data_IF_521521802710
#
_entry.id   IF_521521802710
#
_cell.length_a   1.000
_cell.length_b   1.000
_cell.length_c   1.000
_cell.angle_alpha   90.00
_cell.angle_beta   90.00
_cell.angle_gamma   90.00
#
_symmetry.space_group_name_H-M   'P 1'
#
loop_
_entity.id
_entity.type
_entity.pdbx_description
1 polymer ?
#
# COMPACT_ATOMS: atom_id res chain seq x y z
N UNK A 1 -4.58 95.11 -23.38
CA UNK A 1 -5.30 94.31 -22.25
C UNK A 1 -5.21 93.20 -22.71
N UNK A 2 -4.42 92.18 -21.99
CA UNK A 2 -4.77 90.45 -21.73
C UNK A 2 -5.37 90.46 -20.93
N UNK A 3 -6.46 89.90 -20.77
CA UNK A 3 -7.28 88.68 -20.08
C UNK A 3 -6.49 87.71 -20.26
N UNK A 4 -6.36 87.21 -18.71
CA UNK A 4 -6.23 85.77 -17.53
C UNK A 4 -7.43 84.69 -18.12
N UNK A 5 -7.60 83.96 -18.67
CA UNK A 5 -8.46 82.67 -18.42
C UNK A 5 -7.89 81.90 -17.48
N UNK A 6 -8.07 82.35 -16.27
CA UNK A 6 -7.53 81.08 -15.34
C UNK A 6 -8.81 79.80 -15.44
N UNK A 7 -8.17 78.62 -16.03
CA UNK A 7 -9.21 77.52 -15.71
C UNK A 7 -9.05 76.67 -14.23
N UNK A 8 -10.04 76.76 -13.75
CA UNK A 8 -10.34 76.07 -12.70
C UNK A 8 -10.59 74.30 -12.99
N UNK A 9 -9.50 74.15 -12.61
CA UNK A 9 -9.59 72.19 -13.04
C UNK A 9 -8.44 71.88 -11.34
N UNK A 10 -9.13 71.78 -10.40
CA UNK A 10 -8.15 71.34 -9.21
C UNK A 10 -8.87 70.72 -8.27
N UNK A 11 -10.14 70.07 -8.42
CA UNK A 11 -10.88 69.82 -7.30
C UNK A 11 -12.05 68.23 -7.54
N UNK A 12 -11.89 68.14 -8.73
CA UNK A 12 -12.72 66.76 -8.79
C UNK A 12 -11.53 65.48 -8.74
N UNK A 13 -10.29 65.63 -9.15
CA UNK A 13 -9.39 64.54 -9.21
C UNK A 13 -9.44 63.82 -7.55
N UNK A 14 -9.53 65.05 -6.47
CA UNK A 14 -9.42 64.65 -5.16
C UNK A 14 -10.84 63.90 -4.63
N UNK A 15 -11.87 63.57 -4.97
CA UNK A 15 -13.10 63.08 -4.39
C UNK A 15 -13.23 61.75 -5.38
N UNK A 16 -12.36 60.93 -6.33
CA UNK A 16 -12.37 60.67 -6.96
C UNK A 16 -11.20 59.44 -6.76
N UNK A 17 -10.35 59.93 -5.94
CA UNK A 17 -9.21 58.83 -5.83
C UNK A 17 -10.05 58.00 -4.47
N UNK A 18 -10.58 58.18 -3.39
CA UNK A 18 -11.14 57.26 -2.50
C UNK A 18 -12.35 56.22 -3.40
N UNK A 19 -12.96 56.93 -4.15
CA UNK A 19 -13.85 55.70 -4.83
C UNK A 19 -13.10 55.17 -5.54
N UNK A 20 -12.27 55.32 -6.57
CA UNK A 20 -11.26 54.51 -6.71
C UNK A 20 -10.87 53.47 -6.11
N UNK A 21 -10.03 53.89 -5.05
CA UNK A 21 -9.32 52.93 -3.87
C UNK A 21 -10.06 52.21 -3.26
N UNK A 22 -11.60 52.35 -3.05
CA UNK A 22 -12.59 51.49 -2.24
C UNK A 22 -12.41 50.46 -3.56
N UNK A 23 -12.98 51.10 -5.17
CA UNK A 23 -13.31 49.83 -6.30
C UNK A 23 -12.23 48.83 -6.24
N UNK A 24 -11.07 49.57 -6.39
CA UNK A 24 -9.79 48.54 -6.32
C UNK A 24 -9.56 47.39 -5.32
N UNK A 25 -9.49 47.85 -4.19
CA UNK A 25 -10.19 47.02 -2.74
C UNK A 25 -11.01 46.07 -2.97
N UNK A 26 -12.34 46.32 -3.26
CA UNK A 26 -13.02 45.33 -3.60
C UNK A 26 -12.86 44.47 -4.92
N UNK A 27 -11.97 45.00 -5.76
CA UNK A 27 -11.60 43.82 -6.51
C UNK A 27 -10.99 42.94 -6.51
N UNK A 28 -9.73 43.63 -5.19
CA UNK A 28 -9.02 42.67 -4.82
C UNK A 28 -9.28 41.33 -3.84
N UNK A 29 -10.34 41.84 -3.18
CA UNK A 29 -10.98 40.87 -2.21
C UNK A 29 -11.60 40.08 -3.37
N UNK A 30 -12.05 40.35 -4.27
CA UNK A 30 -13.00 39.13 -4.84
C UNK A 30 -11.67 38.33 -5.69
N UNK A 31 -10.89 38.72 -6.25
CA UNK A 31 -10.06 38.02 -7.10
C UNK A 31 -9.27 37.22 -5.75
N UNK A 32 -9.13 37.26 -4.65
CA UNK A 32 -8.57 36.79 -3.88
C UNK A 32 -9.39 35.61 -2.69
N UNK A 33 -10.90 35.84 -3.07
CA UNK A 33 -12.22 34.74 -3.12
C UNK A 33 -12.17 33.95 -4.23
N UNK A 34 -12.01 34.37 -5.04
CA UNK A 34 -12.10 33.62 -6.15
C UNK A 34 -10.79 32.68 -7.03
N UNK A 35 -9.62 33.45 -6.43
CA UNK A 35 -8.34 32.25 -6.46
C UNK A 35 -8.07 31.65 -5.19
N UNK A 36 -9.08 31.54 -4.07
CA UNK A 36 -9.34 30.64 -2.72
C UNK A 36 -10.47 29.83 -3.12
N UNK A 37 -11.22 30.24 -4.07
CA UNK A 37 -12.81 28.92 -4.28
C UNK A 37 -12.00 28.09 -5.79
N UNK A 38 -11.23 28.69 -6.74
CA UNK A 38 -10.20 27.71 -7.70
C UNK A 38 -9.68 26.81 -6.89
N UNK A 39 -8.33 27.28 -5.68
CA UNK A 39 -7.79 26.13 -4.77
C UNK A 39 -8.58 24.75 -4.33
N UNK A 40 -9.87 25.38 -3.76
CA UNK A 40 -11.21 24.24 -3.41
C UNK A 40 -11.25 23.43 -4.69
N UNK A 41 -11.13 23.67 -5.85
CA UNK A 41 -11.85 23.09 -7.13
C UNK A 41 -10.31 22.08 -7.80
N UNK A 42 -8.99 22.01 -7.06
CA UNK A 42 -8.22 21.65 -7.69
C UNK A 42 -7.62 20.20 -7.66
N UNK A 43 -8.24 19.88 -6.01
CA UNK A 43 -8.49 18.62 -5.54
C UNK A 43 -9.03 17.30 -6.26
N UNK A 44 -9.77 17.21 -7.39
CA UNK A 44 -10.66 16.05 -7.65
C UNK A 44 -9.71 15.31 -8.83
N UNK A 45 -8.56 14.92 -8.52
CA UNK A 45 -8.14 13.23 -8.90
C UNK A 45 -8.85 11.65 -8.65
N UNK A 46 -9.91 11.60 -9.28
CA UNK A 46 -10.56 10.51 -8.96
C UNK A 46 -9.77 9.65 -8.58
N UNK A 47 -10.56 9.13 -7.34
CA UNK A 47 -9.57 8.32 -6.44
C UNK A 47 -9.74 7.05 -7.28
N UNK A 48 -8.85 6.30 -7.55
CA UNK A 48 -9.07 4.59 -7.98
C UNK A 48 -9.52 3.98 -7.08
N UNK A 49 -10.46 3.06 -7.50
CA UNK A 49 -11.33 2.24 -6.33
C UNK A 49 -10.41 0.73 -6.31
N UNK A 50 -10.80 0.09 -5.21
CA UNK A 50 -10.19 -0.76 -4.82
C UNK A 50 -9.61 -1.94 -5.80
N UNK A 51 -10.70 -2.04 -6.73
CA UNK A 51 -10.60 -3.01 -8.05
C UNK A 51 -9.97 -2.76 -9.06
N UNK A 52 -9.49 -1.05 -9.37
CA UNK A 52 -8.68 -0.60 -10.53
C UNK A 52 -7.46 -0.73 -10.02
N UNK A 53 -7.53 -0.52 -8.59
CA UNK A 53 -5.87 -0.58 -7.91
C UNK A 53 -5.01 -1.94 -7.75
N UNK A 54 -5.91 -2.83 -7.98
CA UNK A 54 -5.35 -4.59 -7.73
C UNK A 54 -5.36 -5.08 -9.16
N UNK A 55 -6.46 -4.46 -10.44
CA UNK A 55 -6.01 -4.91 -11.62
C UNK A 55 -4.53 -3.90 -12.07
N UNK A 56 -4.03 -1.94 -12.17
CA UNK A 56 -2.68 -1.98 -12.01
C UNK A 56 -1.64 -2.96 -11.55
N UNK A 57 -1.88 -3.20 -10.31
CA UNK A 57 -0.96 -3.59 -9.44
C UNK A 57 -0.82 -5.06 -10.28
N UNK A 58 -1.24 -6.25 -10.51
CA UNK A 58 -1.38 -7.46 -11.73
C UNK A 58 -0.67 -6.84 -12.80
N UNK A 59 -1.32 -6.00 -13.69
CA UNK A 59 -0.78 -5.59 -15.09
C UNK A 59 0.45 -5.04 -14.75
N UNK A 60 1.25 -4.08 -13.85
CA UNK A 60 2.09 -3.42 -13.36
C UNK A 60 3.36 -5.20 -13.08
N UNK A 61 2.93 -5.70 -12.57
CA UNK A 61 3.73 -7.04 -11.23
C UNK A 61 4.51 -7.93 -13.21
N UNK A 62 3.10 -8.40 -13.91
CA UNK A 62 3.01 -8.98 -15.03
C UNK A 62 3.75 -8.46 -16.03
N UNK A 63 4.03 -6.77 -16.26
CA UNK A 63 5.49 -5.99 -16.93
C UNK A 63 6.11 -5.86 -16.43
N UNK A 64 6.79 -6.10 -15.36
CA UNK A 64 7.84 -6.43 -14.40
C UNK A 64 7.61 -4.47 -13.72
N UNK A 65 7.10 -3.74 -13.64
CA UNK A 65 7.07 -2.46 -13.34
C UNK A 65 7.28 -2.84 -11.77
N UNK A 66 8.01 -2.68 -11.00
CA UNK A 66 7.84 -3.38 -9.77
C UNK A 66 7.32 -2.12 -8.88
N UNK A 67 8.08 -1.02 -9.59
CA UNK A 67 7.72 -0.21 -8.14
C UNK A 67 5.86 0.57 -8.35
N UNK A 68 5.79 0.25 -9.41
CA UNK A 68 4.77 0.81 -9.64
C UNK A 68 3.18 -0.06 -9.43
N UNK A 69 3.64 -0.98 -9.25
CA UNK A 69 3.04 -2.39 -8.77
C UNK A 69 3.00 -2.39 -7.29
N UNK A 70 3.89 -2.27 -6.51
CA UNK A 70 4.43 -2.22 -4.87
C UNK A 70 3.14 -0.80 -4.74
N UNK A 71 3.49 0.26 -5.10
CA UNK A 71 2.47 1.43 -4.96
C UNK A 71 1.24 1.25 -5.02
N UNK A 72 0.53 0.16 -6.57
CA UNK A 72 -0.65 0.10 -6.36
C UNK A 72 -1.71 -0.83 -5.56
N UNK A 73 -0.41 -2.02 -5.42
CA UNK A 73 -1.04 -2.86 -3.70
C UNK A 73 -0.67 -2.02 -2.43
N UNK A 74 -0.20 -1.16 -2.26
CA UNK A 74 0.07 -0.61 -0.72
C UNK A 74 -0.73 0.39 -0.99
N UNK A 75 -1.66 1.21 -2.15
CA UNK A 75 -2.05 2.53 -2.14
C UNK A 75 -3.83 1.40 -1.80
N UNK A 76 -4.08 0.39 -2.08
CA UNK A 76 -5.22 -0.76 -2.41
C UNK A 76 -5.75 -0.95 -0.48
N UNK A 77 -4.24 -1.83 -0.10
CA UNK A 77 -4.52 -2.20 1.47
C UNK A 77 -4.65 -0.49 2.32
N UNK A 78 -3.61 0.45 2.19
CA UNK A 78 -3.96 1.71 2.93
C UNK A 78 -5.24 1.93 2.95
N UNK A 79 -5.85 2.32 1.85
CA UNK A 79 -7.22 3.09 1.26
C UNK A 79 -8.50 2.59 1.34
N UNK A 80 -8.25 1.42 1.64
CA UNK A 80 -9.56 0.03 1.18
C UNK A 80 -9.04 -0.98 2.25
N UNK A 81 -8.92 -0.66 3.69
CA UNK A 81 -8.47 -1.82 4.32
C UNK A 81 -9.29 -2.67 4.39
N UNK A 82 -10.95 -2.22 4.91
CA UNK A 82 -11.86 -3.25 4.50
C UNK A 82 -12.24 -3.57 3.59
N UNK A 83 -11.62 -3.84 2.73
CA UNK A 83 -12.68 -4.14 1.57
C UNK A 83 -11.99 -5.46 1.05
N UNK A 84 -12.72 -6.25 0.49
CA UNK A 84 -12.86 -7.78 0.27
C UNK A 84 -11.56 -8.06 -0.83
N UNK A 85 -10.73 -6.96 -1.48
CA UNK A 85 -9.58 -7.14 -2.00
C UNK A 85 -8.24 -7.05 -1.53
N UNK A 86 -8.52 -6.53 -0.43
CA UNK A 86 -7.15 -5.80 1.03
C UNK A 86 -6.50 -7.08 0.80
N UNK A 87 -7.16 -8.51 1.27
CA UNK A 87 -6.20 -9.57 1.39
C UNK A 87 -5.51 -9.83 0.47
N UNK A 88 -5.93 -10.21 -0.78
CA UNK A 88 -5.48 -10.64 -1.97
C UNK A 88 -4.53 -9.50 -2.79
N UNK A 89 -4.85 -8.17 -2.46
CA UNK A 89 -3.83 -6.97 -2.63
C UNK A 89 -2.14 -6.92 -1.78
N UNK A 90 -2.70 -8.25 -0.45
CA UNK A 90 -1.82 -7.95 1.03
C UNK A 90 -0.73 -9.00 -0.07
N UNK A 91 -1.24 -10.31 0.04
CA UNK A 91 -0.59 -11.56 -0.92
C UNK A 91 0.00 -11.23 -2.17
N UNK A 92 -0.39 -10.23 -3.10
CA UNK A 92 0.33 -10.09 -4.23
C UNK A 92 1.69 -9.05 -3.75
N UNK A 93 1.24 -8.34 -2.79
CA UNK A 93 2.37 -7.25 -2.38
C UNK A 93 3.56 -8.42 -1.40
N UNK A 94 3.47 -9.07 -0.76
CA UNK A 94 3.75 -9.88 0.19
C UNK A 94 4.88 -10.83 -1.18
N UNK A 95 4.16 -12.03 -1.96
CA UNK A 95 4.68 -12.41 -3.19
C UNK A 95 6.34 -11.61 -4.04
N UNK A 96 5.82 -10.31 -4.11
CA UNK A 96 6.86 -9.38 -4.38
C UNK A 96 7.71 -9.20 -4.22
N UNK A 97 8.10 -9.04 -2.46
CA UNK A 97 8.75 -9.20 -1.70
C UNK A 97 9.55 -10.75 -0.74
N UNK A 98 8.81 -11.20 -1.07
CA UNK A 98 9.17 -12.90 -1.25
C UNK A 98 10.12 -13.12 -2.38
N UNK A 99 9.69 -13.01 -3.29
CA UNK A 99 10.80 -13.42 -4.26
C UNK A 99 11.99 -12.62 -4.78
N UNK A 100 11.93 -11.49 -3.87
CA UNK A 100 13.26 -10.70 -3.47
C UNK A 100 13.18 -9.64 -4.99
N UNK A 101 12.10 -9.35 -5.36
CA UNK A 101 12.15 -8.67 -6.64
C UNK A 101 12.18 -7.08 -6.81
N UNK A 102 12.17 -6.62 -5.45
CA UNK A 102 12.69 -4.80 -5.53
C UNK A 102 14.04 -4.98 -5.21
N UNK A 103 14.67 -3.94 -6.20
CA UNK A 103 16.22 -3.60 -6.37
C UNK A 103 16.93 -3.11 -5.28
N UNK A 104 16.28 -2.44 -4.46
CA UNK A 104 16.89 -1.12 -3.49
C UNK A 104 16.91 -1.39 -2.16
N UNK A 105 16.39 -2.78 -1.88
CA UNK A 105 16.72 -3.06 -0.28
C UNK A 105 17.64 -4.59 -0.32
N UNK A 106 17.98 -4.99 0.80
CA UNK A 106 18.61 -6.33 1.12
C UNK A 106 17.84 -7.48 0.86
N UNK A 107 18.03 -8.54 0.24
CA UNK A 107 16.99 -9.59 0.73
C UNK A 107 16.51 -10.34 1.81
N UNK A 108 17.57 -9.88 2.96
CA UNK A 108 16.87 -9.98 4.35
C UNK A 108 15.62 -8.81 4.58
N UNK A 109 15.86 -7.47 4.38
CA UNK A 109 14.51 -6.98 4.45
C UNK A 109 14.04 -7.06 3.38
N UNK A 110 13.58 -7.79 1.91
CA UNK A 110 12.74 -8.00 1.47
C UNK A 110 12.12 -9.13 2.20
N UNK A 111 12.40 -10.20 2.80
CA UNK A 111 12.14 -11.48 3.48
C UNK A 111 10.87 -11.25 5.06
N UNK A 112 12.19 -9.97 5.43
CA UNK A 112 10.92 -9.35 6.32
C UNK A 112 9.36 -8.97 6.52
N UNK A 113 9.87 -7.87 5.27
CA UNK A 113 8.38 -7.32 5.11
C UNK A 113 7.72 -8.29 4.26
N UNK A 114 8.17 -9.47 3.65
CA UNK A 114 7.11 -10.20 3.30
C UNK A 114 6.42 -11.09 4.59
N UNK A 115 7.12 -11.23 5.28
CA UNK A 115 6.79 -12.05 6.77
C UNK A 115 5.55 -11.42 7.19
N UNK A 116 6.06 -9.91 7.50
CA UNK A 116 4.80 -8.89 7.92
C UNK A 116 3.73 -8.74 7.26
N UNK A 117 3.96 -8.95 5.90
CA UNK A 117 2.40 -8.56 4.86
C UNK A 117 1.83 -9.85 5.18
N UNK A 118 2.17 -11.51 4.87
CA UNK A 118 1.62 -12.50 5.11
C UNK A 118 1.01 -12.50 6.38
N UNK A 119 1.77 -12.32 7.74
CA UNK A 119 1.25 -12.15 9.16
C UNK A 119 0.13 -11.43 8.90
N UNK A 120 0.09 -10.20 8.36
CA UNK A 120 -1.10 -9.17 8.66
C UNK A 120 -2.33 -9.49 7.91
N UNK A 121 -2.54 -10.57 7.29
CA UNK A 121 -3.73 -10.80 6.66
C UNK A 121 -4.39 -12.10 7.42
N UNK A 122 -3.55 -12.26 8.65
CA UNK A 122 -4.55 -13.53 9.25
C UNK A 122 -4.87 -12.45 10.83
N UNK A 123 -3.49 -11.51 10.94
CA UNK A 123 -3.84 -10.62 11.98
C UNK A 123 -5.48 -9.64 12.14
N UNK A 124 -5.37 -9.32 10.18
CA UNK A 124 -6.11 -8.02 9.80
C UNK A 124 -7.59 -8.79 9.20
N UNK A 125 -7.50 -9.71 8.74
CA UNK A 125 -8.43 -10.65 7.89
C UNK A 125 -8.94 -11.94 8.52
N UNK A 126 -9.06 -11.99 9.43
CA UNK A 126 -9.18 -13.72 9.92
C UNK A 126 -10.06 -14.53 9.29
N UNK A 127 -11.31 -13.91 8.73
CA UNK A 127 -12.28 -14.65 8.05
C UNK A 127 -11.85 -14.48 6.35
N UNK A 128 -11.29 -14.08 5.79
CA UNK A 128 -10.68 -14.16 4.74
C UNK A 128 -10.04 -15.59 4.06
N UNK A 129 -10.41 -15.84 2.68
CA UNK A 129 -9.96 -16.81 2.12
C UNK A 129 -8.53 -17.21 2.23
N UNK A 130 -7.68 -15.68 2.02
CA UNK A 130 -6.22 -15.91 2.31
C UNK A 130 -5.86 -16.03 3.75
N UNK A 131 -6.06 -15.75 4.80
CA UNK A 131 -6.02 -15.87 5.85
C UNK A 131 -4.79 -17.02 6.23
N UNK A 132 -5.81 -18.28 6.25
CA UNK A 132 -4.78 -19.91 6.20
C UNK A 132 -3.44 -19.57 5.06
N UNK A 133 -3.72 -19.96 4.12
CA UNK A 133 -2.52 -19.46 2.96
C UNK A 133 -1.57 -18.20 3.93
N UNK A 134 -1.87 -17.34 3.92
CA UNK A 134 -1.12 -15.99 4.97
C UNK A 134 -0.46 -16.50 6.22
N UNK A 135 -0.97 -17.44 7.07
CA UNK A 135 -0.07 -18.05 8.25
C UNK A 135 0.84 -18.86 7.82
N UNK A 136 0.37 -20.21 6.58
CA UNK A 136 1.18 -20.76 6.32
C UNK A 136 2.37 -20.22 5.82
N UNK A 137 2.30 -19.56 4.96
CA UNK A 137 3.63 -18.52 4.31
C UNK A 137 4.45 -18.10 5.46
N UNK A 138 3.92 -17.69 6.41
CA UNK A 138 4.57 -16.99 7.26
C UNK A 138 5.53 -18.26 8.09
N UNK A 139 5.14 -19.50 8.14
CA UNK A 139 6.02 -20.57 8.57
C UNK A 139 7.02 -20.79 7.44
N UNK A 140 6.51 -20.53 6.08
CA UNK A 140 7.33 -21.31 4.95
C UNK A 140 8.57 -20.49 4.46
N UNK A 141 7.94 -18.69 5.13
CA UNK A 141 9.38 -18.56 4.74
C UNK A 141 10.57 -17.96 6.04
N UNK A 142 10.02 -18.30 6.76
CA UNK A 142 10.47 -18.61 8.18
C UNK A 142 11.50 -19.51 7.98
N UNK A 143 10.99 -20.88 7.68
CA UNK A 143 12.05 -22.15 7.55
C UNK A 143 12.56 -21.84 6.61
N UNK A 144 12.01 -21.57 5.07
CA UNK A 144 12.94 -22.01 3.88
C UNK A 144 13.50 -21.27 3.43
N UNK A 145 13.28 -19.27 3.97
CA UNK A 145 14.10 -18.85 3.72
C UNK A 145 15.03 -17.75 4.20
N UNK A 146 14.34 -17.50 5.88
CA UNK A 146 15.48 -17.04 6.76
C UNK A 146 15.76 -18.48 7.92
N UNK A 147 15.68 -19.43 7.55
CA UNK A 147 16.07 -20.55 8.33
C UNK A 147 15.89 -20.00 9.96
N UNK A 148 14.84 -19.28 10.38
CA UNK A 148 13.97 -19.49 12.00
C UNK A 148 13.18 -20.34 11.84
N UNK A 149 14.03 -21.35 12.43
CA UNK A 149 12.86 -22.67 12.87
C UNK A 149 12.23 -22.73 14.11
N UNK A 150 12.57 -21.88 14.82
CA UNK A 150 11.93 -21.84 16.25
C UNK A 150 10.42 -21.21 15.62
N UNK A 151 11.08 -19.62 15.26
CA UNK A 151 9.52 -19.32 15.19
C UNK A 151 8.64 -19.73 14.15
N UNK A 152 9.41 -20.53 12.81
CA UNK A 152 8.60 -21.32 11.90
C UNK A 152 7.87 -22.48 12.67
N UNK A 153 8.25 -23.21 13.72
CA UNK A 153 7.35 -23.66 14.50
C UNK A 153 6.52 -23.83 15.26
N UNK A 154 6.89 -22.20 15.98
CA UNK A 154 5.35 -21.25 16.49
C UNK A 154 4.85 -21.27 15.34
N UNK A 155 4.76 -20.46 14.11
CA UNK A 155 3.36 -20.37 13.58
C UNK A 155 3.00 -21.61 12.47
N UNK A 156 3.76 -22.45 12.20
CA UNK A 156 2.97 -23.83 11.95
C UNK A 156 2.28 -24.69 13.06
N UNK A 157 2.50 -24.66 13.97
CA UNK A 157 1.67 -24.83 15.25
C UNK A 157 0.48 -24.10 15.82
N UNK A 158 0.71 -22.98 15.26
CA UNK A 158 -0.45 -21.59 15.20
C UNK A 158 -1.21 -21.98 14.22
N UNK A 159 -0.89 -22.33 12.75
CA UNK A 159 -1.39 -22.76 11.75
C UNK A 159 -2.26 -23.98 12.04
N UNK A 160 -1.70 -25.02 12.36
CA UNK A 160 -2.50 -26.24 12.93
C UNK A 160 -3.84 -26.04 14.36
N UNK A 161 -3.24 -25.21 14.62
CA UNK A 161 -4.86 -24.61 15.87
C UNK A 161 -5.70 -24.11 15.32
N UNK A 162 -5.60 -22.94 14.90
CA UNK A 162 -6.54 -22.08 14.27
C UNK A 162 -7.10 -22.88 13.13
N UNK A 163 -6.61 -23.55 12.13
CA UNK A 163 -7.22 -24.15 10.64
C UNK A 163 -6.60 -25.54 10.89
N UNK A 164 -7.09 -26.14 11.37
CA UNK A 164 -6.43 -27.78 11.98
C UNK A 164 -6.95 -28.80 10.24
N UNK A 165 -8.51 -28.13 9.56
CA UNK A 165 -9.13 -28.77 8.96
C UNK A 165 -8.99 -27.88 7.77
N UNK A 166 -7.96 -27.15 7.21
CA UNK A 166 -7.92 -26.62 6.17
C UNK A 166 -7.07 -27.47 5.24
N UNK A 167 -6.84 -27.11 3.97
CA UNK A 167 -6.31 -28.56 2.85
C UNK A 167 -4.26 -28.35 3.32
N UNK A 168 -3.91 -27.37 3.65
CA UNK A 168 -2.72 -26.94 4.13
C UNK A 168 -2.30 -27.67 5.64
N UNK A 169 -3.22 -27.87 6.27
CA UNK A 169 -2.76 -28.78 8.03
C UNK A 169 -1.89 -29.70 7.08
N UNK A 170 -2.01 -30.76 6.43
CA UNK A 170 -1.05 -32.10 6.68
C UNK A 170 0.16 -31.04 5.80
N UNK A 171 0.50 -30.01 5.22
CA UNK A 171 1.38 -29.40 4.63
C UNK A 171 2.36 -29.18 5.91
N UNK A 172 1.43 -28.15 6.61
CA UNK A 172 2.22 -27.70 7.89
C UNK A 172 2.49 -28.38 8.79
N UNK A 173 2.11 -29.73 9.02
CA UNK A 173 2.62 -31.16 9.73
C UNK A 173 3.69 -31.39 9.15
N UNK A 174 3.96 -31.63 7.68
CA UNK A 174 5.36 -32.26 6.87
C UNK A 174 6.05 -31.18 6.94
N UNK A 175 6.18 -29.51 6.82
CA UNK A 175 7.12 -29.00 7.29
C UNK A 175 7.55 -28.84 8.44
N UNK A 176 6.83 -28.52 9.50
CA UNK A 176 7.27 -29.07 11.21
C UNK A 176 8.06 -30.35 10.93
N UNK A 177 7.91 -31.28 10.66
CA UNK A 177 8.85 -32.95 10.89
C UNK A 177 9.76 -32.58 9.86
N UNK A 178 10.11 -31.84 8.51
CA UNK A 178 11.11 -31.74 7.82
C UNK A 178 12.01 -30.54 7.49
N UNK A 179 11.94 -29.66 8.63
CA UNK A 179 12.22 -28.43 8.19
C UNK A 179 13.78 -28.59 8.81
N UNK A 180 14.67 -28.15 8.13
CA UNK A 180 16.58 -28.12 8.26
C UNK A 180 16.72 -29.38 7.85
N UNK A 181 16.23 -30.30 7.48
CA UNK A 181 17.02 -31.56 6.91
C UNK A 181 16.87 -30.84 4.98
N UNK A 182 17.77 -31.97 4.52
CA UNK A 182 18.16 -32.34 2.97
C UNK A 182 17.39 -32.76 2.40
N UNK A 183 16.83 -33.17 0.78
CA UNK A 183 15.80 -34.08 0.39
C UNK A 183 16.85 -35.81 0.96
N UNK A 184 17.87 -35.77 0.90
CA UNK A 184 18.51 -37.11 0.81
C UNK A 184 18.00 -37.45 2.43
N UNK A 185 18.05 -36.67 3.59
CA UNK A 185 17.74 -37.64 4.70
C UNK A 185 16.30 -37.42 5.26
N UNK A 186 15.51 -36.68 4.07
CA UNK A 186 14.04 -36.60 4.42
C UNK A 186 13.80 -38.01 3.59
N UNK A 187 14.38 -38.32 2.29
CA UNK A 187 14.13 -39.57 1.95
C UNK A 187 14.40 -40.43 2.81
N UNK A 188 15.85 -40.81 3.28
CA UNK A 188 16.47 -41.91 4.64
C UNK A 188 15.44 -42.22 5.69
N UNK A 189 15.05 -40.53 6.12
CA UNK A 189 14.07 -40.69 7.33
C UNK A 189 12.42 -41.77 6.64
N UNK A 190 11.96 -41.56 5.45
CA UNK A 190 10.94 -41.78 4.89
C UNK A 190 10.91 -43.83 4.99
N UNK A 191 12.03 -43.65 4.16
CA UNK A 191 12.90 -45.34 4.02
C UNK A 191 12.54 -46.00 5.49
N UNK A 192 12.87 -45.19 6.64
CA UNK A 192 13.06 -45.76 8.16
C UNK A 192 11.50 -45.97 8.40
N UNK A 193 10.93 -45.35 8.52
CA UNK A 193 9.50 -45.68 8.50
C UNK A 193 8.54 -46.72 7.61
N UNK A 194 9.31 -47.28 6.84
CA UNK A 194 8.33 -48.17 6.16
C UNK A 194 8.89 -49.55 6.51
N UNK A 195 9.39 -49.83 7.38
CA UNK A 195 10.36 -51.19 7.91
C UNK A 195 9.86 -51.32 9.01
#
# INVERSE_FOLDING_TARGET
MGYYIRCKFGNQFIILLPFLNKLLLEMKTIIITLSFFILLLAGCSDKKTARELLTEGEKFTNEEYLPEAVLSYETLIKDYPEDVLAPEATVRLAAIYQNKLVKNISENESLLKSLELFKSIYEKYPGSQQAPMGLFMVGFVQSNELHDYDGATETYNLFLKVFPDHELAASAKEELDNMGLTPEEILQKNLARQE
#
